data_IF_813903022836
#
_entry.id   IF_813903022836
#
_cell.length_a   1.000
_cell.length_b   1.000
_cell.length_c   1.000
_cell.angle_alpha   90.00
_cell.angle_beta   90.00
_cell.angle_gamma   90.00
#
_symmetry.space_group_name_H-M   'P 1'
#
loop_
_entity.id
_entity.type
_entity.pdbx_description
1 polymer ?
#
# COMPACT_ATOMS: atom_id res chain seq x y z
N UNK A 1 17.78 27.06 30.02
CA UNK A 1 17.45 26.53 28.58
C UNK A 1 18.87 25.30 28.70
N UNK A 2 18.25 24.11 28.96
CA UNK A 2 19.56 23.12 28.55
C UNK A 2 20.08 23.06 27.33
N UNK A 3 21.21 23.09 27.26
CA UNK A 3 21.75 22.73 25.46
C UNK A 3 21.55 21.27 25.94
N UNK A 4 20.21 21.41 25.03
CA UNK A 4 20.26 19.49 24.39
C UNK A 4 21.78 19.33 23.69
N UNK A 5 22.28 18.43 24.17
CA UNK A 5 23.40 17.13 23.34
C UNK A 5 23.02 16.90 22.04
N UNK A 6 23.48 17.81 21.18
CA UNK A 6 22.44 17.41 19.41
C UNK A 6 22.87 15.91 19.57
N UNK A 7 24.26 15.31 19.69
CA UNK A 7 23.66 13.55 19.64
C UNK A 7 22.82 13.11 20.17
N UNK A 8 22.94 12.95 21.63
CA UNK A 8 21.66 12.60 21.99
C UNK A 8 20.19 12.53 21.97
N UNK A 9 19.96 13.97 21.13
CA UNK A 9 19.11 14.04 20.69
C UNK A 9 18.83 13.51 19.40
N UNK A 10 19.90 13.51 18.42
CA UNK A 10 20.02 12.80 16.79
C UNK A 10 19.98 10.87 17.39
N UNK A 11 20.49 10.18 18.65
CA UNK A 11 20.61 8.71 18.70
C UNK A 11 18.91 8.55 19.21
N UNK A 12 18.47 9.48 19.93
CA UNK A 12 17.23 9.45 20.20
C UNK A 12 16.22 9.33 19.10
N UNK A 13 16.12 10.43 18.08
CA UNK A 13 15.27 10.54 16.73
C UNK A 13 15.48 9.53 16.15
N UNK A 14 16.47 8.91 16.19
CA UNK A 14 17.15 7.93 15.06
C UNK A 14 16.18 6.26 15.46
N UNK A 15 15.85 6.64 16.97
CA UNK A 15 15.37 5.08 17.99
C UNK A 15 13.59 4.90 17.65
N UNK A 16 13.09 6.13 17.37
CA UNK A 16 11.81 6.27 17.10
C UNK A 16 11.36 5.67 15.90
N UNK A 17 9.75 4.78 16.47
CA UNK A 17 9.34 4.61 15.34
C UNK A 17 8.52 5.57 14.12
N UNK A 18 8.41 4.51 13.47
CA UNK A 18 8.10 5.66 11.96
C UNK A 18 6.53 4.92 11.64
N UNK A 19 5.13 5.34 11.67
CA UNK A 19 4.27 5.74 11.00
C UNK A 19 4.04 6.44 9.81
N UNK A 20 3.69 4.94 8.76
CA UNK A 20 3.51 5.32 7.35
C UNK A 20 1.97 6.02 7.48
N UNK A 21 1.27 6.93 7.20
CA UNK A 21 0.23 7.04 7.08
C UNK A 21 -0.58 7.45 5.60
N UNK A 22 -1.46 7.68 5.16
CA UNK A 22 -2.74 7.51 4.15
C UNK A 22 -3.65 8.81 4.57
N UNK A 23 -3.87 9.84 3.59
CA UNK A 23 -5.07 10.93 3.74
C UNK A 23 -6.08 10.14 2.69
N UNK A 24 -7.71 10.11 2.78
CA UNK A 24 -7.97 10.05 1.76
C UNK A 24 -9.54 10.65 2.03
N UNK A 25 -10.60 11.19 1.14
CA UNK A 25 -11.28 11.43 1.37
C UNK A 25 -11.89 12.29 -0.31
N UNK A 26 -13.06 13.20 -0.10
CA UNK A 26 -13.50 13.62 -1.49
C UNK A 26 -12.83 14.67 -1.54
N UNK A 27 -12.97 15.53 -2.52
CA UNK A 27 -12.52 17.13 -2.60
C UNK A 27 -13.20 17.59 -1.70
N UNK A 28 -13.11 18.48 -0.96
CA UNK A 28 -13.76 19.53 0.16
C UNK A 28 -13.59 18.99 1.31
N UNK A 29 -12.87 17.81 1.56
CA UNK A 29 -13.74 17.12 3.01
C UNK A 29 -12.16 17.58 3.24
N UNK A 30 -11.51 18.43 3.66
CA UNK A 30 -10.48 18.94 4.25
C UNK A 30 -9.23 18.50 4.31
N UNK A 31 -8.81 17.36 3.74
CA UNK A 31 -7.55 16.33 3.74
C UNK A 31 -6.28 17.63 3.79
N UNK A 32 -5.97 18.45 2.77
CA UNK A 32 -4.64 19.48 2.76
C UNK A 32 -5.03 20.53 4.49
N UNK A 33 -6.20 20.62 4.21
CA UNK A 33 -6.55 21.65 6.09
C UNK A 33 -5.70 20.93 6.99
N UNK A 34 -6.74 19.59 7.38
CA UNK A 34 -6.08 18.35 8.29
C UNK A 34 -4.19 18.37 8.28
N UNK A 35 -3.97 18.20 7.04
CA UNK A 35 -2.60 18.02 7.15
C UNK A 35 -1.53 18.59 7.48
N UNK A 36 -2.04 20.32 6.85
CA UNK A 36 -1.84 21.76 7.16
C UNK A 36 -2.08 22.32 8.48
N UNK A 37 -2.92 21.67 9.42
CA UNK A 37 -2.94 21.36 10.93
C UNK A 37 -1.99 20.90 11.67
N UNK A 38 -1.99 19.86 11.39
CA UNK A 38 -1.07 18.58 12.13
C UNK A 38 0.05 19.03 12.01
N UNK A 39 0.85 19.54 10.45
CA UNK A 39 2.02 20.45 10.29
C UNK A 39 2.03 21.44 11.73
N UNK A 40 1.70 22.43 11.42
CA UNK A 40 1.19 23.95 11.86
C UNK A 40 1.26 22.93 13.64
N UNK A 41 0.50 22.87 14.31
CA UNK A 41 0.68 22.18 15.50
C UNK A 41 1.64 21.59 16.12
N UNK A 42 1.94 20.61 15.63
CA UNK A 42 3.52 19.95 15.87
C UNK A 42 4.28 20.87 16.28
N UNK A 43 4.01 22.21 15.82
CA UNK A 43 5.39 23.34 16.30
C UNK A 43 6.68 23.20 15.41
N UNK A 44 6.62 22.71 14.19
CA UNK A 44 7.66 22.07 13.56
C UNK A 44 7.47 23.64 12.17
N UNK A 45 7.48 24.12 12.26
CA UNK A 45 7.31 25.21 11.28
C UNK A 45 8.28 26.27 11.66
N UNK A 46 9.00 26.55 10.50
CA UNK A 46 10.32 28.05 10.99
C UNK A 46 9.09 29.10 10.87
N UNK A 47 9.71 30.01 11.54
CA UNK A 47 8.98 31.21 11.79
C UNK A 47 8.74 32.06 10.02
N UNK A 48 9.76 31.80 9.52
CA UNK A 48 9.83 32.51 7.96
C UNK A 48 8.58 31.44 6.77
N UNK A 49 7.96 30.50 7.53
CA UNK A 49 7.00 29.38 7.20
C UNK A 49 5.81 30.20 7.73
N UNK A 50 5.59 30.53 8.59
CA UNK A 50 4.30 31.20 9.60
C UNK A 50 4.23 32.36 8.49
N UNK A 51 5.14 33.19 8.54
CA UNK A 51 5.17 34.27 8.00
C UNK A 51 4.98 34.31 6.11
N UNK A 52 5.01 33.63 5.74
CA UNK A 52 4.75 33.08 4.41
C UNK A 52 3.01 32.82 4.01
N UNK A 53 2.80 31.94 5.27
CA UNK A 53 1.50 31.08 5.20
C UNK A 53 0.40 32.07 5.37
N UNK A 54 0.66 33.28 6.52
CA UNK A 54 -0.25 34.35 6.68
C UNK A 54 -0.14 35.51 5.45
N UNK A 55 0.69 35.62 4.91
CA UNK A 55 0.74 36.72 3.53
C UNK A 55 -0.01 35.79 3.01
N UNK A 56 0.31 34.58 2.24
CA UNK A 56 -0.33 33.64 1.11
C UNK A 56 -2.25 33.94 1.37
N UNK A 57 -2.83 33.21 2.71
CA UNK A 57 -3.86 33.47 3.19
C UNK A 57 -4.17 34.60 2.83
N UNK A 58 -3.83 35.45 3.13
CA UNK A 58 -4.45 37.02 2.85
C UNK A 58 -4.61 37.20 1.08
N UNK A 59 -3.87 36.79 0.52
CA UNK A 59 -3.70 36.94 -0.94
C UNK A 59 -4.07 35.80 -1.91
N UNK A 60 -4.39 34.06 -1.24
CA UNK A 60 -5.25 33.13 -1.98
C UNK A 60 -5.88 32.33 -1.24
N UNK A 61 -6.16 32.48 0.03
CA UNK A 61 -6.75 31.72 1.24
C UNK A 61 -8.25 31.77 1.12
N UNK A 62 -8.31 30.29 0.95
CA UNK A 62 -10.38 29.94 0.91
C UNK A 62 -11.15 30.31 2.36
N UNK A 63 -10.37 29.94 3.35
CA UNK A 63 -10.48 30.05 4.81
C UNK A 63 -11.13 31.53 5.78
N UNK A 64 -11.75 32.24 4.64
CA UNK A 64 -12.57 33.61 4.80
C UNK A 64 -11.16 34.17 6.13
N UNK A 65 -11.55 34.56 7.63
CA UNK A 65 -10.66 35.38 8.06
C UNK A 65 -9.32 34.05 9.08
N UNK A 66 -9.70 32.92 9.04
CA UNK A 66 -8.93 32.15 9.56
C UNK A 66 -7.72 31.70 8.81
N UNK A 67 -6.75 31.15 9.16
CA UNK A 67 -5.05 30.68 8.31
C UNK A 67 -5.73 30.10 7.67
N UNK A 68 -5.15 29.93 6.21
CA UNK A 68 -5.41 28.51 5.23
C UNK A 68 -4.45 28.06 5.38
N UNK A 69 -4.65 26.74 5.61
CA UNK A 69 -3.19 25.89 6.51
C UNK A 69 -3.18 24.63 5.18
N UNK A 70 -4.11 24.53 3.98
CA UNK A 70 -4.38 24.18 3.13
C UNK A 70 -2.61 24.76 1.69
N UNK A 71 -2.90 25.45 2.12
CA UNK A 71 -1.64 26.77 1.30
C UNK A 71 -0.58 25.87 1.84
N UNK A 72 -0.07 25.39 3.16
CA UNK A 72 0.96 24.94 3.19
C UNK A 72 1.53 23.40 2.54
N UNK A 73 0.92 22.66 1.95
CA UNK A 73 1.03 21.71 0.97
C UNK A 73 0.92 21.96 -0.68
N UNK A 74 0.48 23.06 -0.98
CA UNK A 74 0.41 23.57 -2.13
C UNK A 74 1.76 23.35 -3.04
N UNK A 75 2.24 22.76 -3.45
CA UNK A 75 3.58 22.44 -3.95
C UNK A 75 3.56 22.61 -5.46
N UNK A 76 2.59 22.40 -6.05
CA UNK A 76 2.59 22.50 -7.66
C UNK A 76 1.52 23.64 -8.06
N UNK A 77 2.39 24.61 -8.97
CA UNK A 77 0.89 25.40 -9.74
C UNK A 77 -0.01 25.52 -9.98
N UNK A 78 -0.58 24.28 -10.64
CA UNK A 78 -1.61 23.44 -10.82
C UNK A 78 -2.68 23.12 -10.13
N UNK A 79 -2.05 22.78 -9.19
CA UNK A 79 -2.30 22.38 -7.23
C UNK A 79 -3.10 23.47 -7.23
N UNK A 80 -2.25 24.85 -6.67
CA UNK A 80 -2.82 26.11 -6.12
C UNK A 80 -3.76 26.79 -7.06
N UNK A 81 -4.26 26.82 -8.45
CA UNK A 81 -4.65 26.91 -9.40
C UNK A 81 -6.04 26.63 -9.79
N UNK A 82 -6.02 25.24 -9.29
CA UNK A 82 -6.86 24.47 -9.25
C UNK A 82 -7.83 24.00 -7.57
N UNK A 83 -7.05 24.38 -6.77
CA UNK A 83 -7.42 23.83 -5.37
C UNK A 83 -7.60 22.42 -5.18
N UNK A 84 -7.04 21.34 -5.73
CA UNK A 84 -7.13 19.74 -5.86
C UNK A 84 -5.19 19.45 -5.52
N UNK A 85 -5.20 18.15 -5.70
CA UNK A 85 -4.06 17.45 -5.16
C UNK A 85 -4.28 16.79 -6.49
N UNK A 86 -2.85 16.57 -7.15
CA UNK A 86 -3.16 16.19 -8.49
C UNK A 86 -2.28 15.06 -8.32
N UNK A 87 -1.21 14.64 -7.77
CA UNK A 87 -0.27 13.63 -7.51
C UNK A 87 -0.24 13.71 -5.93
N UNK A 88 0.63 12.28 -5.66
CA UNK A 88 1.22 12.15 -4.13
C UNK A 88 2.32 13.08 -3.63
N UNK A 89 1.59 13.63 -2.54
CA UNK A 89 3.05 14.71 -1.86
C UNK A 89 3.20 13.31 -0.35
N UNK A 90 4.25 13.34 -0.38
CA UNK A 90 4.98 12.67 0.80
C UNK A 90 5.48 14.01 1.71
N UNK A 91 4.71 14.39 2.99
CA UNK A 91 4.98 15.15 4.14
C UNK A 91 5.55 14.80 5.10
N UNK A 92 6.69 15.13 6.48
CA UNK A 92 7.60 14.42 6.83
C UNK A 92 7.34 15.49 8.11
N UNK A 93 7.13 14.52 9.02
CA UNK A 93 6.98 15.64 10.58
C UNK A 93 8.02 14.37 11.64
N UNK A 94 7.44 15.15 12.84
CA UNK A 94 7.94 14.44 13.95
C UNK A 94 7.56 14.66 15.39
N UNK A 95 7.01 14.06 16.73
CA UNK A 95 7.08 14.15 17.86
C UNK A 95 8.15 14.17 18.47
N UNK A 96 7.95 14.01 19.76
CA UNK A 96 8.91 13.28 20.56
C UNK A 96 8.87 12.30 20.86
N UNK A 97 7.73 11.44 20.60
CA UNK A 97 7.28 10.13 20.54
C UNK A 97 7.45 9.06 19.33
N UNK A 98 7.39 9.62 17.77
CA UNK A 98 6.97 8.98 16.73
C UNK A 98 7.39 9.73 15.43
N UNK A 99 7.64 9.48 14.36
CA UNK A 99 8.13 9.76 13.52
C UNK A 99 6.62 9.44 12.53
N UNK A 100 6.58 10.44 11.41
CA UNK A 100 5.20 10.33 10.42
C UNK A 100 5.76 10.32 9.54
N UNK A 101 5.63 9.58 8.20
CA UNK A 101 5.15 9.91 6.67
C UNK A 101 3.68 10.33 6.42
N UNK A 102 3.49 11.11 5.93
CA UNK A 102 2.00 11.00 5.32
C UNK A 102 1.88 11.14 3.77
N UNK A 103 1.08 9.78 3.28
CA UNK A 103 1.28 10.79 1.82
C UNK A 103 -0.53 11.25 1.69
N UNK A 104 -0.28 12.34 1.09
CA UNK A 104 -1.11 12.73 0.19
C UNK A 104 -1.91 12.53 -0.79
N UNK A 105 -3.06 12.21 -0.62
CA UNK A 105 -3.60 11.61 -2.09
C UNK A 105 -4.30 12.35 -2.73
N UNK A 106 -4.92 12.14 -4.27
CA UNK A 106 -5.73 13.22 -4.61
C UNK A 106 -7.14 12.55 -4.05
N UNK A 107 -8.19 13.00 -3.73
CA UNK A 107 -9.91 12.71 -3.41
C UNK A 107 -10.57 12.29 -5.02
N UNK A 108 -9.68 12.71 -6.36
CA UNK A 108 -10.83 13.01 -7.54
C UNK A 108 -10.85 10.96 -7.66
N UNK A 109 -11.55 10.54 -8.31
CA UNK A 109 -11.67 9.24 -9.30
C UNK A 109 -10.43 8.95 -9.87
N UNK A 110 -10.92 9.75 -11.06
CA UNK A 110 -9.37 9.94 -12.14
C UNK A 110 -7.88 9.90 -11.60
N UNK A 111 -7.52 9.90 -10.23
CA UNK A 111 -6.62 9.95 -9.57
C UNK A 111 -6.49 8.66 -8.74
N UNK A 112 -6.98 8.00 -8.93
CA UNK A 112 -7.20 6.15 -8.01
C UNK A 112 -5.99 5.82 -7.94
N UNK A 113 -5.17 5.49 -8.95
CA UNK A 113 -3.47 5.17 -9.26
C UNK A 113 -2.63 5.75 -7.91
N UNK A 114 -3.29 6.98 -8.21
CA UNK A 114 -2.19 7.80 -7.22
C UNK A 114 -2.48 7.45 -5.71
N UNK A 115 -3.78 7.01 -4.65
CA UNK A 115 -4.13 6.72 -4.39
C UNK A 115 -3.52 5.47 -3.91
N UNK A 116 -3.58 4.65 -4.75
CA UNK A 116 -2.95 3.46 -4.39
C UNK A 116 -1.28 3.27 -4.16
N UNK A 117 -0.64 4.23 -5.24
CA UNK A 117 0.63 4.01 -5.25
C UNK A 117 1.52 4.86 -3.61
N UNK A 118 0.27 6.14 -3.00
CA UNK A 118 0.46 6.30 -1.68
C UNK A 118 0.07 5.42 -0.60
N UNK A 119 -0.98 4.68 -0.44
CA UNK A 119 -1.28 3.90 0.11
C UNK A 119 -0.23 2.68 0.08
N UNK A 120 -0.04 1.87 -0.40
CA UNK A 120 1.09 0.88 -0.81
C UNK A 120 1.83 0.60 0.53
N UNK A 121 3.00 1.53 0.48
CA UNK A 121 3.32 1.59 1.99
C UNK A 121 2.84 1.95 3.36
N UNK A 122 1.49 2.36 3.39
CA UNK A 122 0.78 3.06 4.21
C UNK A 122 0.60 1.87 5.56
N UNK A 123 0.44 2.45 6.26
CA UNK A 123 0.09 1.66 7.94
C UNK A 123 -1.09 1.69 8.37
N UNK A 124 -1.36 2.96 7.97
CA UNK A 124 -2.51 3.56 8.40
C UNK A 124 -3.15 4.39 7.58
N UNK A 125 -4.63 4.63 7.68
CA UNK A 125 -5.38 5.40 6.39
C UNK A 125 -6.15 6.10 7.09
N UNK A 126 -5.95 7.19 7.26
CA UNK A 126 -7.68 8.15 7.80
C UNK A 126 -8.43 8.49 6.43
N UNK A 127 -9.19 8.23 6.96
CA UNK A 127 -10.62 8.71 5.75
C UNK A 127 -11.69 9.49 6.62
N UNK A 128 -11.18 11.22 5.43
CA UNK A 128 -12.43 12.11 5.94
C UNK A 128 -13.85 11.74 5.29
N UNK A 129 -14.70 12.75 5.97
CA UNK A 129 -15.64 12.65 5.71
C UNK A 129 -16.43 13.73 6.02
N UNK A 130 -16.82 14.77 5.39
CA UNK A 130 -17.61 16.14 5.54
C UNK A 130 -18.87 15.70 6.71
N UNK A 131 -18.83 16.37 8.07
CA UNK A 131 -19.97 15.94 8.85
C UNK A 131 -21.12 16.41 8.27
N UNK A 132 -21.60 17.38 7.26
CA UNK A 132 -22.58 17.75 6.89
C UNK A 132 -23.42 16.81 5.59
N UNK A 133 -22.46 16.17 4.68
CA UNK A 133 -22.49 15.02 3.04
C UNK A 133 -22.34 13.94 4.03
N UNK A 134 -21.70 12.96 4.83
CA UNK A 134 -21.70 12.08 5.70
C UNK A 134 -21.15 11.16 4.57
N UNK A 135 -21.47 9.93 4.79
CA UNK A 135 -20.83 8.84 4.00
C UNK A 135 -21.27 8.50 2.62
N UNK A 136 -20.64 9.34 1.68
CA UNK A 136 -20.62 9.50 0.17
C UNK A 136 -20.14 8.33 -0.80
N UNK A 137 -20.43 8.01 -1.79
CA UNK A 137 -19.72 7.07 -2.69
C UNK A 137 -18.30 7.31 -2.74
N UNK A 138 -17.78 8.30 -2.61
CA UNK A 138 -16.36 8.55 -2.81
C UNK A 138 -15.55 8.15 -1.05
N UNK A 139 -16.06 8.54 -0.40
CA UNK A 139 -15.89 7.47 0.91
C UNK A 139 -15.86 6.36 1.06
N UNK A 140 -17.06 5.29 0.22
CA UNK A 140 -16.91 4.00 0.15
C UNK A 140 -15.94 3.50 -0.69
N UNK A 141 -15.33 4.10 -1.52
CA UNK A 141 -14.62 3.71 -2.87
C UNK A 141 -12.94 3.57 -1.83
N UNK A 142 -12.84 5.02 -1.52
CA UNK A 142 -11.75 5.19 -0.69
C UNK A 142 -11.44 4.05 -0.06
N UNK A 143 -12.16 3.66 1.42
CA UNK A 143 -12.45 2.38 2.23
C UNK A 143 -12.20 0.78 1.65
N UNK A 144 -13.12 0.84 0.22
CA UNK A 144 -12.64 -0.72 -0.47
C UNK A 144 -11.20 -0.97 -0.82
N UNK A 145 -10.66 0.85 -1.75
CA UNK A 145 -9.03 0.57 -1.54
C UNK A 145 -8.20 0.45 -0.62
N UNK A 146 -8.83 0.73 0.63
CA UNK A 146 -7.50 0.79 1.82
C UNK A 146 -7.68 -0.58 2.00
N UNK A 147 -9.14 -1.29 2.16
CA UNK A 147 -9.07 -3.00 2.41
C UNK A 147 -8.37 -3.58 1.76
N UNK A 148 -8.63 -3.36 -0.13
CA UNK A 148 -8.31 -3.89 -0.70
C UNK A 148 -6.31 -4.20 -0.73
N UNK A 149 -5.79 -2.92 -0.19
CA UNK A 149 -4.24 -2.83 0.07
C UNK A 149 -4.23 -3.12 1.39
N UNK A 150 -4.79 -4.27 2.22
CA UNK A 150 -4.76 -4.75 3.06
C UNK A 150 -4.21 -3.69 4.27
N UNK A 151 -4.21 -2.36 4.44
CA UNK A 151 -4.17 -1.69 6.01
C UNK A 151 -5.15 -1.85 6.38
N UNK A 152 -4.58 -2.26 7.78
CA UNK A 152 -5.50 -2.84 9.54
C UNK A 152 -5.84 -1.69 9.89
N UNK A 153 -5.55 -0.28 9.85
CA UNK A 153 -5.64 0.86 10.78
C UNK A 153 -6.26 1.70 10.19
N UNK A 154 -7.17 2.15 10.14
CA UNK A 154 -8.41 3.08 9.02
C UNK A 154 -8.74 3.66 10.80
N UNK A 155 -8.28 5.05 10.39
CA UNK A 155 -9.41 6.30 11.46
C UNK A 155 -10.40 7.33 10.19
N UNK A 156 -11.71 7.03 10.79
CA UNK A 156 -12.80 7.78 10.01
C UNK A 156 -12.77 9.40 10.86
N UNK A 157 -12.09 10.29 10.03
CA UNK A 157 -12.15 11.16 10.64
C UNK A 157 -13.43 12.17 9.98
N UNK A 158 -14.33 12.67 11.22
CA UNK A 158 -15.91 12.79 10.81
C UNK A 158 -15.38 14.62 11.03
N UNK A 159 -14.94 15.12 10.17
CA UNK A 159 -14.51 16.77 9.89
C UNK A 159 -15.82 17.53 9.54
N UNK A 160 -15.06 19.14 10.34
CA UNK A 160 -16.00 19.96 10.23
C UNK A 160 -17.18 20.06 10.41
N UNK A 161 -17.14 19.52 11.94
CA UNK A 161 -18.07 19.62 13.07
C UNK A 161 -18.21 20.79 13.91
N UNK A 162 -17.41 21.89 13.73
CA UNK A 162 -18.08 23.03 13.58
C UNK A 162 -19.26 23.22 12.58
N UNK A 163 -19.05 23.04 11.51
CA UNK A 163 -20.47 23.63 10.57
C UNK A 163 -21.47 22.75 11.05
N UNK A 164 -21.96 21.71 11.86
CA UNK A 164 -22.74 21.17 12.35
C UNK A 164 -23.14 21.27 13.80
N UNK A 165 -22.28 22.04 14.32
CA UNK A 165 -22.98 22.58 15.82
C UNK A 165 -22.12 21.39 16.76
N UNK A 166 -21.17 21.17 16.25
CA UNK A 166 -20.50 19.39 16.97
C UNK A 166 -21.46 18.98 17.52
N UNK A 167 -22.85 18.01 16.68
CA UNK A 167 -23.59 17.31 17.38
C UNK A 167 -23.18 16.46 17.03
N UNK A 168 -23.47 15.77 17.87
CA UNK A 168 -23.33 13.98 18.61
C UNK A 168 -23.95 13.28 17.84
N UNK A 169 -25.39 13.74 17.24
CA UNK A 169 -26.40 12.76 16.85
C UNK A 169 -25.65 12.32 15.23
N UNK A 170 -25.37 13.91 14.52
CA UNK A 170 -24.37 13.57 13.07
C UNK A 170 -23.20 12.46 13.52
N UNK A 171 -22.76 12.83 14.46
CA UNK A 171 -21.49 12.09 14.53
C UNK A 171 -21.50 10.19 14.36
N UNK A 172 -22.69 10.35 15.31
CA UNK A 172 -23.43 9.23 15.76
C UNK A 172 -23.70 8.08 14.26
N UNK A 173 -24.49 8.66 13.75
CA UNK A 173 -25.34 8.57 12.35
C UNK A 173 -24.30 7.76 11.38
N UNK A 174 -22.97 8.67 10.99
CA UNK A 174 -22.40 8.98 10.37
C UNK A 174 -21.40 7.40 10.47
N UNK A 175 -20.87 7.29 11.62
CA UNK A 175 -20.27 6.21 12.31
C UNK A 175 -20.86 4.90 12.29
N UNK A 176 -22.42 5.24 12.41
CA UNK A 176 -23.32 3.74 11.87
C UNK A 176 -23.54 3.27 10.82
N UNK A 177 -23.45 4.15 9.82
CA UNK A 177 -23.69 3.83 7.86
C UNK A 177 -22.10 3.37 7.91
N UNK A 178 -21.02 4.06 8.27
CA UNK A 178 -19.86 3.84 7.67
C UNK A 178 -19.49 1.92 8.02
N UNK A 179 -19.69 2.16 9.32
CA UNK A 179 -19.35 0.84 10.01
C UNK A 179 -20.34 -0.43 9.44
N UNK A 180 -21.33 -0.43 9.47
CA UNK A 180 -22.22 -1.22 8.23
C UNK A 180 -21.90 -1.11 6.95
N UNK A 181 -21.38 -0.36 5.98
CA UNK A 181 -20.57 -0.47 5.35
C UNK A 181 -18.88 -1.15 5.03
N UNK A 182 -18.61 -0.59 5.98
CA UNK A 182 -17.22 -1.52 6.39
C UNK A 182 -16.67 -2.77 6.90
N UNK A 183 -18.02 -3.16 7.58
CA UNK A 183 -18.03 -4.53 7.85
C UNK A 183 -17.67 -5.55 7.19
N UNK A 184 -17.97 -6.07 6.23
CA UNK A 184 -17.94 -6.75 4.88
C UNK A 184 -16.58 -6.65 4.55
N UNK A 185 -16.11 -5.77 4.44
CA UNK A 185 -14.39 -5.28 4.26
C UNK A 185 -13.47 -6.14 5.14
N UNK A 186 -13.77 -6.50 6.32
CA UNK A 186 -13.15 -6.81 7.38
C UNK A 186 -11.66 -6.23 8.01
N UNK A 187 -12.21 -5.17 7.75
CA UNK A 187 -10.96 -3.89 8.39
C UNK A 187 -11.06 -4.23 9.78
N UNK A 188 -10.10 -4.49 10.55
CA UNK A 188 -9.69 -5.13 11.79
C UNK A 188 -9.94 -3.90 13.01
N UNK A 189 -9.18 -3.03 12.48
CA UNK A 189 -9.07 -1.50 13.51
C UNK A 189 -10.04 -0.30 12.98
N UNK A 190 -11.53 -0.33 13.11
CA UNK A 190 -11.80 1.11 12.53
C UNK A 190 -12.39 2.27 13.98
N UNK A 191 -11.32 2.88 14.13
CA UNK A 191 -11.35 4.29 15.26
C UNK A 191 -12.20 5.41 14.79
N UNK A 192 -12.97 5.98 15.05
CA UNK A 192 -13.88 7.13 14.64
C UNK A 192 -13.75 8.69 15.27
N UNK A 193 -12.99 9.38 14.60
CA UNK A 193 -13.09 10.65 15.53
C UNK A 193 -13.53 12.08 15.09
N UNK A 194 -14.60 12.95 15.65
CA UNK A 194 -15.44 14.15 15.58
C UNK A 194 -13.85 14.56 15.47
N UNK A 195 -13.61 15.92 14.47
CA UNK A 195 -12.64 16.71 14.31
C UNK A 195 -12.87 18.15 13.87
N UNK A 196 -12.84 18.74 14.16
CA UNK A 196 -12.99 20.66 13.24
C UNK A 196 -11.28 20.68 12.61
N UNK A 197 -10.63 20.24 11.29
CA UNK A 197 -9.50 20.60 10.96
C UNK A 197 -9.43 22.11 10.94
N UNK A 198 -9.98 22.54 10.63
CA UNK A 198 -10.00 24.22 10.18
C UNK A 198 -10.20 25.07 12.11
N UNK A 199 -10.80 24.64 12.65
CA UNK A 199 -10.07 25.00 13.95
C UNK A 199 -9.71 24.56 14.90
N UNK A 200 -9.11 23.42 14.69
CA UNK A 200 -8.25 22.86 15.54
C UNK A 200 -8.96 21.55 16.66
N UNK A 201 -9.96 21.22 16.47
CA UNK A 201 -10.96 20.71 17.50
C UNK A 201 -10.60 18.94 17.10
N UNK A 202 -10.12 18.63 18.63
CA UNK A 202 -10.01 17.03 18.02
C UNK A 202 -8.51 16.36 17.03
N UNK A 203 -7.73 17.39 16.78
CA UNK A 203 -6.45 17.04 16.24
C UNK A 203 -5.38 16.75 16.92
N UNK A 204 -4.99 17.96 17.71
CA UNK A 204 -3.83 17.21 18.33
C UNK A 204 -4.39 17.77 19.75
N UNK A 205 -5.10 18.72 20.65
CA UNK A 205 -5.62 18.47 21.68
C UNK A 205 -7.23 18.39 21.88
N UNK A 206 -7.47 17.42 22.79
CA UNK A 206 -9.38 17.22 22.96
C UNK A 206 -10.12 18.74 23.06
N UNK A 207 -11.14 18.75 22.31
CA UNK A 207 -12.36 19.74 21.97
C UNK A 207 -13.00 19.90 23.38
N UNK A 208 -13.29 21.09 23.91
CA UNK A 208 -13.57 21.89 24.82
C UNK A 208 -15.36 21.86 23.94
N UNK A 209 -15.52 21.83 22.88
CA UNK A 209 -16.87 21.70 22.09
C UNK A 209 -17.88 20.43 21.95
N UNK A 210 -16.81 19.83 21.96
CA UNK A 210 -17.16 18.01 22.10
C UNK A 210 -16.98 17.26 23.56
N UNK A 211 -17.61 17.96 23.91
CA UNK A 211 -16.99 17.27 26.03
C UNK A 211 -17.25 15.60 25.58
N UNK A 212 -18.60 16.01 25.09
CA UNK A 212 -19.11 13.95 24.81
C UNK A 212 -18.26 13.00 24.03
N UNK A 213 -17.01 13.39 23.56
CA UNK A 213 -15.91 12.59 22.45
C UNK A 213 -14.82 12.06 23.91
N UNK A 214 -15.57 11.39 24.23
CA UNK A 214 -14.32 10.93 24.89
C UNK A 214 -13.16 9.54 24.43
N UNK A 215 -12.73 9.49 23.17
CA UNK A 215 -11.26 9.01 22.55
C UNK A 215 -10.46 10.27 22.35
N UNK A 216 -9.52 9.94 22.41
CA UNK A 216 -7.79 10.42 22.22
C UNK A 216 -8.45 11.12 20.72
N UNK A 217 -7.85 12.47 21.00
CA UNK A 217 -7.29 13.64 20.07
C UNK A 217 -7.02 12.42 18.62
N UNK A 218 -6.40 13.40 17.66
CA UNK A 218 -5.66 12.51 16.49
C UNK A 218 -4.60 11.94 16.38
N UNK A 219 -3.78 13.39 17.02
CA UNK A 219 -2.30 13.14 16.99
C UNK A 219 -1.85 12.10 18.21
N UNK A 220 -2.65 12.36 19.31
CA UNK A 220 -2.10 11.57 20.21
C UNK A 220 -2.97 9.83 19.56
N UNK A 221 -4.09 9.71 19.13
CA UNK A 221 -4.03 8.40 18.44
C UNK A 221 -2.75 7.95 17.66
N UNK A 222 -2.58 8.92 16.51
CA UNK A 222 -1.31 8.41 15.61
C UNK A 222 -0.10 8.17 16.52
N UNK A 223 0.09 8.72 17.58
CA UNK A 223 1.57 8.28 18.30
C UNK A 223 1.31 7.03 19.47
N UNK A 224 0.18 6.79 19.84
CA UNK A 224 -0.23 5.70 20.50
C UNK A 224 -0.17 4.48 19.86
N UNK A 225 -1.14 4.25 18.54
CA UNK A 225 -1.27 3.24 17.63
C UNK A 225 -0.46 2.57 17.38
N UNK A 226 -0.45 0.66 18.00
CA UNK A 226 0.38 -0.13 17.47
C UNK A 226 0.57 -1.14 16.09
N UNK A 227 0.99 -0.34 15.49
CA UNK A 227 1.60 -1.25 14.05
C UNK A 227 2.76 -2.01 14.05
N UNK A 228 3.33 -2.49 15.21
CA UNK A 228 4.29 -3.42 15.02
C UNK A 228 4.16 -4.67 14.70
N UNK A 229 2.83 -5.22 15.14
CA UNK A 229 1.92 -6.53 15.27
C UNK A 229 1.51 -7.14 13.49
N UNK A 230 1.46 -5.88 12.61
CA UNK A 230 1.53 -6.00 11.29
C UNK A 230 2.94 -6.86 10.16
N UNK A 231 3.50 -6.66 10.84
CA UNK A 231 4.84 -7.36 10.55
C UNK A 231 5.40 -9.07 10.80
N UNK A 232 4.86 -9.84 9.25
CA UNK A 232 5.51 -10.71 9.38
C UNK A 232 6.84 -11.27 9.96
N UNK A 233 7.01 -11.92 11.21
CA UNK A 233 8.58 -12.06 11.95
C UNK A 233 8.38 -13.43 11.52
N UNK A 234 7.85 -14.09 11.07
CA UNK A 234 7.55 -16.51 11.28
C UNK A 234 8.38 -16.56 10.11
N UNK A 235 7.76 -16.06 9.18
CA UNK A 235 8.48 -16.63 6.98
C UNK A 235 9.08 -15.67 6.65
N UNK A 236 10.39 -16.57 6.68
CA UNK A 236 11.47 -15.65 6.08
C UNK A 236 11.22 -15.81 4.79
N UNK A 237 11.54 -14.76 3.98
CA UNK A 237 11.18 -13.94 2.69
C UNK A 237 12.36 -13.21 2.58
N UNK A 238 13.77 -13.52 1.71
CA UNK A 238 14.77 -12.62 0.98
C UNK A 238 14.79 -12.79 0.26
N UNK A 239 13.97 -12.27 -0.88
CA UNK A 239 14.24 -12.08 -2.63
C UNK A 239 15.63 -11.33 -2.93
N UNK A 240 16.48 -12.02 -3.37
CA UNK A 240 18.06 -11.84 -3.86
C UNK A 240 17.83 -10.05 -4.82
N UNK A 241 18.22 -9.13 -4.47
CA UNK A 241 18.20 -7.80 -5.05
C UNK A 241 19.32 -7.77 -6.06
N UNK A 242 20.52 -8.00 -5.39
CA UNK A 242 21.79 -8.24 -6.07
C UNK A 242 23.21 -8.74 -5.74
N UNK A 243 23.97 -9.67 -6.55
CA UNK A 243 25.05 -10.52 -6.10
C UNK A 243 25.96 -9.77 -5.59
N UNK A 244 26.73 -9.32 -5.34
CA UNK A 244 28.19 -9.00 -4.73
C UNK A 244 29.01 -9.42 -4.48
N UNK A 245 30.18 -9.43 -5.29
CA UNK A 245 31.83 -10.37 -5.43
C UNK A 245 32.46 -9.20 -5.87
N UNK A 246 33.34 -8.65 -4.38
CA UNK A 246 34.12 -7.65 -4.85
C UNK A 246 35.09 -7.71 -5.18
N UNK A 247 36.12 -9.54 -4.27
CA UNK A 247 37.05 -10.26 -4.88
C UNK A 247 36.51 -11.69 -4.69
N UNK A 248 37.53 -12.47 -4.86
CA UNK A 248 37.81 -13.84 -5.16
C UNK A 248 37.25 -14.21 -3.67
N UNK A 249 37.20 -14.03 -2.26
CA UNK A 249 37.00 -14.79 -1.34
C UNK A 249 35.71 -13.90 -0.45
N UNK A 250 34.67 -13.16 -1.15
CA UNK A 250 33.86 -12.64 -0.57
C UNK A 250 32.48 -12.69 -2.42
N UNK A 251 31.85 -13.66 -1.59
CA UNK A 251 30.61 -13.69 -2.52
C UNK A 251 29.13 -13.48 -1.82
N UNK A 252 28.35 -12.45 -1.85
CA UNK A 252 27.35 -11.98 -1.14
C UNK A 252 26.43 -11.79 -1.67
N UNK A 253 25.06 -11.50 -0.84
CA UNK A 253 23.26 -12.02 -1.83
C UNK A 253 22.82 -10.85 -1.13
N UNK A 254 22.89 -9.36 -1.59
CA UNK A 254 22.44 -8.24 -0.79
C UNK A 254 20.71 -8.11 -0.90
N UNK A 255 19.71 -7.52 -0.28
CA UNK A 255 18.99 -7.24 -0.57
C UNK A 255 17.97 -7.19 0.97
N UNK A 256 16.52 -6.34 0.67
CA UNK A 256 16.28 -5.98 1.96
C UNK A 256 15.11 -6.88 2.56
N UNK A 257 15.62 -7.73 3.97
CA UNK A 257 14.41 -8.81 4.31
C UNK A 257 13.09 -8.16 3.93
N UNK A 258 12.23 -8.97 3.55
CA UNK A 258 11.01 -8.87 3.27
C UNK A 258 10.24 -8.91 4.19
N UNK A 259 10.32 -10.40 4.50
CA UNK A 259 9.25 -11.02 5.89
C UNK A 259 10.50 -11.92 6.63
N UNK A 260 10.06 -12.27 7.94
CA UNK A 260 10.98 -13.45 8.98
C UNK A 260 12.19 -12.81 9.33
N UNK A 261 12.81 -13.71 10.35
CA UNK A 261 14.08 -12.98 10.76
C UNK A 261 14.75 -13.76 10.25
N UNK A 262 16.08 -13.50 9.66
CA UNK A 262 17.59 -14.43 9.51
C UNK A 262 18.51 -14.01 10.37
N UNK A 263 19.10 -15.67 10.84
CA UNK A 263 20.26 -15.13 11.41
C UNK A 263 21.61 -16.23 11.61
N UNK A 264 22.61 -15.73 11.72
CA UNK A 264 23.86 -16.01 11.35
C UNK A 264 23.50 -18.14 11.63
N UNK A 265 23.52 -18.84 10.69
CA UNK A 265 23.96 -20.28 11.19
C UNK A 265 22.68 -21.13 10.60
N UNK A 266 21.89 -20.30 10.27
CA UNK A 266 20.44 -20.83 9.83
C UNK A 266 20.57 -21.30 8.62
N UNK A 267 20.12 -22.59 8.71
CA UNK A 267 19.82 -23.22 7.37
C UNK A 267 19.06 -22.71 6.43
N UNK A 268 19.48 -22.26 4.97
CA UNK A 268 18.39 -21.73 4.15
C UNK A 268 18.31 -22.65 2.83
N UNK A 269 16.91 -22.38 2.17
CA UNK A 269 17.32 -23.16 0.82
C UNK A 269 17.17 -21.77 -0.30
N UNK A 270 17.77 -21.88 -1.41
CA UNK A 270 17.57 -21.09 -2.37
C UNK A 270 16.68 -21.41 -3.60
N UNK A 271 15.65 -20.93 -3.58
CA UNK A 271 14.40 -20.98 -4.67
C UNK A 271 15.00 -20.12 -6.06
N UNK A 272 15.06 -21.27 -7.37
CA UNK A 272 13.70 -22.30 -7.70
C UNK A 272 14.98 -23.51 -7.46
N UNK A 273 15.95 -23.39 -7.02
CA UNK A 273 17.45 -24.30 -6.88
C UNK A 273 17.01 -25.87 -6.38
N UNK A 274 16.19 -25.46 -5.29
CA UNK A 274 16.39 -25.89 -4.23
C UNK A 274 17.70 -26.09 -3.07
N UNK A 275 18.95 -25.74 -3.35
CA UNK A 275 19.44 -25.93 -3.06
C UNK A 275 19.99 -25.40 -1.53
N UNK A 276 20.42 -26.42 -0.67
CA UNK A 276 20.68 -25.79 0.79
C UNK A 276 21.99 -25.44 1.07
N UNK A 277 21.60 -24.47 1.95
CA UNK A 277 23.27 -23.63 2.56
C UNK A 277 23.20 -23.11 4.01
N UNK A 278 24.16 -22.69 4.87
CA UNK A 278 24.19 -22.17 5.73
C UNK A 278 24.26 -20.69 6.12
N UNK A 279 23.79 -19.69 6.47
CA UNK A 279 24.22 -18.27 7.08
C UNK A 279 25.53 -18.07 7.11
N UNK A 280 26.64 -17.57 6.60
CA UNK A 280 27.97 -17.29 7.38
C UNK A 280 27.87 -16.22 8.20
N UNK A 281 27.16 -15.27 7.32
CA UNK A 281 27.18 -13.83 8.02
C UNK A 281 26.10 -12.87 7.41
N UNK A 282 25.93 -12.57 8.14
CA UNK A 282 25.09 -10.88 7.80
C UNK A 282 25.49 -9.76 7.41
N UNK A 283 26.04 -8.99 6.51
CA UNK A 283 27.08 -7.57 6.71
C UNK A 283 26.37 -6.78 6.34
N UNK A 284 26.47 -5.64 7.57
CA UNK A 284 26.20 -4.12 6.79
C UNK A 284 27.06 -2.94 6.73
N UNK A 285 26.82 -1.95 6.38
CA UNK A 285 27.66 -0.81 6.46
C UNK A 285 28.50 -0.92 7.44
N UNK A 286 27.60 -1.21 8.38
CA UNK A 286 28.13 -0.72 9.78
C UNK A 286 28.98 -1.61 10.87
N UNK A 287 29.03 -2.78 10.02
CA UNK A 287 29.57 -4.31 10.54
C UNK A 287 28.74 -5.46 10.81
N UNK A 288 28.99 -6.45 10.83
CA UNK A 288 28.21 -7.65 11.05
C UNK A 288 27.19 -7.51 12.38
N UNK A 289 26.04 -8.19 11.57
CA UNK A 289 24.76 -8.76 12.68
C UNK A 289 24.61 -9.74 12.92
N UNK A 290 24.67 -10.23 14.14
CA UNK A 290 23.92 -11.74 14.32
C UNK A 290 22.81 -12.11 14.00
N UNK A 291 21.62 -11.15 13.71
CA UNK A 291 20.37 -11.81 13.09
C UNK A 291 19.86 -10.21 11.99
N UNK A 292 18.98 -10.01 11.47
CA UNK A 292 18.67 -8.90 10.90
C UNK A 292 16.52 -9.70 10.67
N UNK A 293 15.96 -8.83 10.62
CA UNK A 293 14.65 -8.73 10.15
C UNK A 293 13.94 -7.65 9.19
N UNK A 294 12.67 -7.75 8.42
CA UNK A 294 12.06 -6.70 8.32
C UNK A 294 11.82 -5.28 8.95
N UNK A 295 11.97 -3.88 7.92
CA UNK A 295 12.70 -3.82 6.43
C UNK A 295 13.92 -3.61 6.29
N UNK A 296 14.77 -4.58 7.31
CA UNK A 296 16.79 -4.37 6.90
C UNK A 296 17.39 -4.83 5.51
N UNK A 297 17.98 -3.65 5.53
CA UNK A 297 18.70 -3.68 4.25
C UNK A 297 20.35 -4.58 4.69
N UNK A 298 20.60 -5.87 3.80
CA UNK A 298 21.38 -6.31 4.57
C UNK A 298 21.95 -7.22 3.33
N UNK A 299 23.62 -7.65 3.39
CA UNK A 299 24.12 -8.80 2.61
C UNK A 299 24.27 -9.97 3.53
N UNK A 300 23.54 -10.89 3.11
CA UNK A 300 23.87 -12.38 3.21
C UNK A 300 25.33 -13.25 2.57
N UNK A 301 25.93 -13.54 3.39
CA UNK A 301 27.25 -14.86 3.07
C UNK A 301 26.97 -15.94 3.33
N UNK A 302 26.79 -16.72 2.21
CA UNK A 302 26.68 -18.61 2.63
C UNK A 302 27.68 -19.15 3.16
N UNK A 303 27.68 -20.63 3.46
CA UNK A 303 28.81 -21.81 3.57
C UNK A 303 29.05 -22.09 2.87
N UNK A 304 28.17 -22.12 1.37
CA UNK A 304 28.72 -22.86 0.51
C UNK A 304 28.65 -22.20 -0.88
N UNK A 305 29.48 -22.11 -1.62
CA UNK A 305 29.14 -21.53 -3.10
C UNK A 305 27.90 -21.74 -3.84
N UNK A 306 26.62 -21.48 -3.50
CA UNK A 306 25.39 -21.84 -4.52
C UNK A 306 25.04 -20.61 -5.75
N UNK A 307 24.70 -20.91 -6.73
CA UNK A 307 24.38 -20.25 -7.60
C UNK A 307 23.13 -19.31 -7.46
N UNK A 308 23.46 -18.63 -7.24
CA UNK A 308 21.62 -17.67 -7.27
C UNK A 308 22.11 -16.26 -7.64
N UNK A 309 21.19 -15.80 -8.16
CA UNK A 309 20.80 -14.82 -9.44
C UNK A 309 19.74 -13.60 -8.63
N UNK A 310 19.92 -12.26 -9.08
CA UNK A 310 19.05 -11.48 -8.97
C UNK A 310 17.42 -12.39 -9.23
N UNK A 311 15.78 -12.21 -8.28
CA UNK A 311 14.89 -12.73 -8.91
C UNK A 311 14.54 -13.99 -7.97
N UNK A 312 15.83 -14.29 -7.58
CA UNK A 312 15.39 -15.88 -6.64
C UNK A 312 15.44 -15.26 -5.40
N UNK A 313 15.05 -16.25 -3.99
CA UNK A 313 14.18 -16.57 -3.18
C UNK A 313 15.38 -17.49 -2.16
N UNK A 314 15.91 -16.63 -1.04
CA UNK A 314 16.35 -17.48 0.09
C UNK A 314 14.91 -17.35 1.43
N UNK A 315 15.06 -18.88 1.97
CA UNK A 315 13.60 -19.17 2.92
C UNK A 315 13.91 -20.30 3.94
N UNK A 316 13.82 -20.25 4.79
CA UNK A 316 13.96 -21.81 5.56
C UNK A 316 13.29 -22.75 4.74
N UNK A 317 13.92 -23.84 5.24
CA UNK A 317 13.67 -25.15 4.75
C UNK A 317 12.05 -25.68 4.71
N UNK A 318 11.54 -25.70 6.14
CA UNK A 318 10.72 -25.86 6.28
C UNK A 318 9.06 -24.53 6.38
N UNK A 319 9.89 -23.55 5.85
CA UNK A 319 8.60 -22.98 5.23
C UNK A 319 8.83 -22.02 4.02
N UNK A 320 8.45 -22.79 3.20
CA UNK A 320 8.63 -22.50 1.62
C UNK A 320 7.28 -22.06 1.58
N UNK A 321 7.12 -20.41 0.41
CA UNK A 321 6.01 -19.81 -0.13
C UNK A 321 5.71 -21.07 -1.41
N UNK A 322 3.95 -20.12 -1.63
CA UNK A 322 4.06 -21.14 -3.15
C UNK A 322 4.77 -21.18 -4.17
N UNK A 323 4.74 -21.99 -4.71
CA UNK A 323 5.87 -21.36 -5.98
C UNK A 323 4.54 -22.37 -7.25
N UNK A 324 4.42 -20.79 -7.98
CA UNK A 324 3.26 -21.02 -9.19
C UNK A 324 3.78 -20.43 -10.26
N UNK A 325 3.50 -20.85 -10.99
CA UNK A 325 3.18 -19.99 -12.50
C UNK A 325 2.09 -19.46 -12.78
N UNK A 326 0.64 -20.76 -12.36
CA UNK A 326 -0.68 -19.90 -12.36
C UNK A 326 -0.88 -19.06 -11.12
N UNK A 327 -1.73 -18.39 -10.92
CA UNK A 327 -2.13 -17.68 -10.19
C UNK A 327 -3.21 -16.82 -9.91
N UNK A 328 -4.05 -16.81 -9.37
CA UNK A 328 -5.13 -15.56 -9.15
C UNK A 328 -5.11 -14.16 -8.41
N UNK A 329 -5.43 -12.91 -8.51
CA UNK A 329 -4.91 -11.64 -7.96
C UNK A 329 -6.08 -10.53 -8.06
N UNK A 330 -6.61 -10.05 -7.30
CA UNK A 330 -6.65 -9.01 -7.39
C UNK A 330 -6.30 -7.71 -8.13
N UNK A 331 -6.59 -7.23 -9.29
CA UNK A 331 -5.59 -6.09 -10.58
C UNK A 331 -6.25 -5.05 -10.06
N UNK A 332 -5.80 -4.00 -10.17
CA UNK A 332 -6.17 -2.44 -10.66
C UNK A 332 -5.44 -2.20 -11.48
N UNK A 333 -6.58 -2.20 -12.94
CA UNK A 333 -5.76 -1.12 -14.36
C UNK A 333 -5.94 0.41 -14.43
N UNK A 334 -4.45 0.80 -14.00
CA UNK A 334 -3.75 1.83 -14.12
C UNK A 334 -3.68 3.26 -15.97
N UNK A 335 -3.61 1.94 -16.56
CA UNK A 335 -3.46 2.87 -17.52
C UNK A 335 -4.52 3.24 -18.68
N UNK A 336 -4.74 4.15 -18.90
CA UNK A 336 -5.51 4.94 -19.93
C UNK A 336 -5.90 3.96 -21.04
N UNK A 337 -5.01 3.42 -22.12
CA UNK A 337 -5.28 2.02 -22.77
C UNK A 337 -6.11 1.15 -22.16
N UNK A 338 -6.91 0.58 -22.54
CA UNK A 338 -8.12 -0.78 -21.95
C UNK A 338 -7.12 -1.68 -22.36
N UNK A 339 -7.23 -2.84 -21.83
CA UNK A 339 -6.39 -3.85 -21.60
C UNK A 339 -7.20 -4.40 -22.68
N UNK A 340 -5.86 -5.43 -23.24
CA UNK A 340 -5.98 -6.10 -24.34
C UNK A 340 -5.75 -7.53 -23.66
N UNK A 341 -6.88 -8.40 -23.63
CA UNK A 341 -6.84 -9.67 -23.11
C UNK A 341 -5.56 -10.62 -23.71
N UNK A 342 -5.29 -10.47 -25.05
CA UNK A 342 -4.04 -11.14 -25.75
C UNK A 342 -3.03 -10.40 -25.97
N UNK A 343 -2.63 -9.09 -25.26
CA UNK A 343 -1.26 -9.01 -24.80
C UNK A 343 -0.50 -9.61 -23.52
N UNK A 344 0.51 -9.59 -23.86
CA UNK A 344 1.95 -10.05 -22.95
C UNK A 344 1.75 -8.95 -22.04
N UNK A 345 2.68 -8.69 -20.51
CA UNK A 345 3.04 -8.33 -20.11
C UNK A 345 4.24 -8.21 -19.57
N UNK A 346 4.95 -7.72 -18.63
CA UNK A 346 6.21 -7.82 -18.26
C UNK A 346 5.47 -7.80 -16.44
N UNK A 347 5.48 -8.68 -16.19
CA UNK A 347 5.26 -8.74 -14.38
C UNK A 347 6.96 -8.88 -13.78
N UNK A 348 6.60 -7.40 -12.70
CA UNK A 348 7.51 -7.24 -11.95
C UNK A 348 6.78 -7.95 -10.18
N UNK A 349 7.61 -8.82 -9.98
CA UNK A 349 7.46 -9.54 -8.57
C UNK A 349 8.67 -9.57 -7.69
N UNK A 350 8.25 -9.08 -6.27
CA UNK A 350 9.92 -8.91 -5.80
C UNK A 350 11.54 -8.00 -6.78
N UNK A 351 11.98 -9.23 -6.75
CA UNK A 351 13.49 -8.47 -7.65
C UNK A 351 13.29 -9.29 -8.96
N UNK A 352 11.77 -10.25 -9.20
CA UNK A 352 11.80 -11.03 -10.58
C UNK A 352 11.05 -10.24 -11.78
N UNK A 353 11.71 -10.11 -12.63
CA UNK A 353 10.87 -9.86 -13.73
C UNK A 353 10.82 -10.73 -14.90
N UNK A 354 9.82 -10.97 -15.52
CA UNK A 354 9.54 -12.26 -15.79
C UNK A 354 7.90 -11.87 -17.33
N UNK A 355 7.77 -12.52 -18.36
CA UNK A 355 6.33 -12.43 -18.88
C UNK A 355 5.15 -12.94 -18.25
N UNK A 356 4.30 -12.15 -18.55
CA UNK A 356 2.51 -12.46 -17.39
C UNK A 356 1.73 -12.68 -18.91
N UNK A 357 0.89 -13.35 -18.86
CA UNK A 357 -0.49 -13.37 -19.82
C UNK A 357 -1.87 -13.57 -19.12
N UNK A 358 -2.40 -12.60 -19.40
CA UNK A 358 -4.21 -12.76 -18.41
C UNK A 358 -4.37 -13.91 -19.10
N UNK A 359 -5.17 -14.85 -18.23
CA UNK A 359 -5.69 -15.83 -18.69
C UNK A 359 -7.10 -15.63 -18.92
N UNK A 360 -7.62 -15.08 -17.77
CA UNK A 360 -9.18 -14.75 -17.21
C UNK A 360 -9.53 -13.77 -16.39
N UNK A 361 -10.33 -13.11 -16.97
CA UNK A 361 -11.05 -12.35 -16.01
C UNK A 361 -12.07 -12.95 -15.53
N UNK A 362 -12.34 -12.99 -13.88
CA UNK A 362 -13.43 -13.59 -13.14
C UNK A 362 -14.12 -12.77 -12.76
N UNK A 363 -14.51 -11.80 -12.63
CA UNK A 363 -15.64 -10.62 -12.16
C UNK A 363 -14.43 -9.64 -11.97
N UNK A 364 -15.33 -8.34 -12.52
CA UNK A 364 -15.06 -6.81 -12.16
C UNK A 364 -16.17 -6.43 -10.88
N UNK A 365 -14.82 -5.49 -9.79
CA UNK A 365 -15.77 -5.12 -8.82
C UNK A 365 -15.98 -3.53 -9.26
N UNK A 366 -17.81 -3.24 -8.65
CA UNK A 366 -18.08 -1.65 -8.68
C UNK A 366 -17.52 -1.15 -6.88
N UNK A 367 -16.60 -0.41 -7.22
CA UNK A 367 -16.03 -0.04 -6.21
C UNK A 367 -17.10 0.89 -4.97
N UNK A 368 -18.40 1.59 -5.93
CA UNK A 368 -19.38 2.16 -5.13
C UNK A 368 -20.57 1.09 -4.33
N UNK A 369 -20.68 0.47 -5.16
CA UNK A 369 -21.63 -0.98 -4.77
C UNK A 369 -20.97 -2.28 -3.94
N UNK A 370 -19.96 -2.73 -4.72
CA UNK A 370 -19.17 -3.97 -3.98
C UNK A 370 -19.57 -4.98 -5.19
N UNK A 371 -20.52 -4.70 -6.28
CA UNK A 371 -21.54 -5.44 -7.10
C UNK A 371 -20.02 -6.39 -7.93
N UNK A 372 -20.31 -7.49 -7.86
CA UNK A 372 -19.45 -8.24 -9.21
C UNK A 372 -20.06 -7.97 -10.46
N UNK A 373 -19.65 -7.79 -11.10
CA UNK A 373 -19.85 -8.32 -12.78
C UNK A 373 -18.88 -8.78 -14.27
N UNK A 374 -19.10 -9.57 -14.60
CA UNK A 374 -18.52 -10.34 -16.33
C UNK A 374 -17.88 -8.93 -16.44
N UNK A 375 -16.66 -9.16 -17.11
CA UNK A 375 -15.77 -8.17 -18.02
C UNK A 375 -14.76 -9.32 -19.28
N UNK A 376 -15.00 -8.60 -20.07
CA UNK A 376 -13.76 -8.88 -20.91
C UNK A 376 -12.48 -8.44 -20.89
N UNK A 377 -12.76 -7.08 -20.76
CA UNK A 377 -11.20 -5.94 -20.36
C UNK A 377 -11.47 -5.46 -19.50
N UNK A 378 -10.62 -4.49 -19.58
CA UNK A 378 -10.62 -3.52 -18.06
C UNK A 378 -10.08 -2.16 -18.25
N UNK A 379 -10.87 -1.43 -17.82
CA UNK A 379 -10.37 0.95 -18.36
C UNK A 379 -9.54 1.08 -17.31
N UNK A 380 -9.31 2.26 -17.38
CA UNK A 380 -8.54 2.80 -16.09
C UNK A 380 -9.60 2.83 -14.87
N UNK A 381 -8.97 2.73 -13.87
CA UNK A 381 -9.18 2.65 -12.58
C UNK A 381 -10.21 1.55 -12.28
N UNK A 382 -10.50 0.41 -13.26
CA UNK A 382 -11.30 -0.81 -12.45
C UNK A 382 -10.18 -1.93 -12.18
N UNK A 383 -10.99 -2.27 -11.36
CA UNK A 383 -10.52 -3.46 -10.09
C UNK A 383 -11.83 -5.21 -10.38
N UNK A 384 -10.55 -5.89 -10.71
CA UNK A 384 -10.73 -7.52 -10.95
C UNK A 384 -10.39 -8.08 -10.85
N UNK A 385 -10.90 -9.45 -10.52
CA UNK A 385 -10.24 -10.41 -9.92
C UNK A 385 -10.21 -11.09 -11.36
N UNK A 386 -8.55 -11.86 -11.40
CA UNK A 386 -7.79 -12.28 -12.84
C UNK A 386 -6.96 -13.29 -12.54
N UNK A 387 -7.33 -14.38 -13.75
CA UNK A 387 -5.82 -15.50 -13.41
C UNK A 387 -4.70 -15.14 -14.56
N UNK A 388 -3.74 -15.51 -14.01
CA UNK A 388 -2.26 -15.16 -14.56
C UNK A 388 -1.29 -16.56 -14.85
N UNK A 389 -0.99 -16.56 -16.36
CA UNK A 389 0.09 -17.26 -16.04
C UNK A 389 1.25 -16.80 -16.20
N UNK A 390 2.54 -17.24 -16.30
CA UNK A 390 4.14 -16.57 -16.09
C UNK A 390 4.74 -17.25 -16.58
N UNK A 391 6.47 -16.61 -17.47
CA UNK A 391 6.57 -17.33 -17.98
C UNK A 391 7.95 -18.30 -17.13
N UNK A 392 7.68 -17.92 -15.99
CA UNK A 392 8.59 -18.70 -14.58
C UNK A 392 8.24 -18.55 -13.19
N UNK A 393 8.26 -19.55 -13.07
CA UNK A 393 8.02 -19.14 -11.66
C UNK A 393 7.94 -18.20 -10.64
N UNK A 394 6.79 -17.64 -9.92
CA UNK A 394 6.75 -17.13 -8.45
C UNK A 394 7.15 -17.36 -7.67
N UNK A 395 7.53 -17.17 -6.70
CA UNK A 395 7.66 -17.41 -5.16
C UNK A 395 7.05 -16.24 -4.26
N UNK A 396 5.61 -16.92 -3.66
CA UNK A 396 4.84 -15.86 -3.17
C UNK A 396 3.62 -16.13 -2.16
N UNK A 397 3.68 -15.52 -1.08
CA UNK A 397 2.38 -15.72 -0.47
C UNK A 397 1.36 -14.88 -0.88
N UNK A 398 0.07 -15.60 -0.32
CA UNK A 398 -0.84 -14.31 -0.55
C UNK A 398 -0.75 -12.89 0.07
N UNK A 399 -1.45 -11.97 -0.48
CA UNK A 399 -0.90 -10.63 0.14
C UNK A 399 -1.79 -10.36 1.19
N UNK A 400 -2.26 -11.46 1.61
CA UNK A 400 -3.10 -10.89 3.16
C UNK A 400 -2.32 -11.34 4.01
N UNK A 401 -1.43 -12.31 3.91
CA UNK A 401 0.00 -12.82 4.78
C UNK A 401 0.97 -12.21 4.76
N UNK A 402 1.23 -11.74 3.74
CA UNK A 402 2.77 -11.01 3.09
C UNK A 402 2.75 -9.99 1.66
N UNK A 403 1.86 -8.81 2.40
CA UNK A 403 2.35 -7.73 1.49
C UNK A 403 3.51 -8.26 0.13
N UNK A 404 4.48 -7.96 0.29
CA UNK A 404 6.14 -7.74 0.17
C UNK A 404 5.81 -8.74 -0.71
N UNK A 405 5.94 -9.74 -0.73
CA UNK A 405 5.48 -11.20 -1.72
C UNK A 405 4.37 -11.62 -2.16
N UNK A 406 3.36 -10.87 -1.90
CA UNK A 406 2.13 -10.76 -2.93
C UNK A 406 1.61 -9.72 -3.71
N UNK A 407 2.49 -8.77 -3.27
CA UNK A 407 2.46 -7.83 -4.43
C UNK A 407 3.21 -7.52 -5.96
N UNK A 408 2.62 -7.25 -6.96
CA UNK A 408 3.04 -7.12 -8.07
C UNK A 408 2.86 -6.05 -9.09
N UNK A 409 3.64 -5.09 -9.86
CA UNK A 409 3.07 -4.50 -11.11
C UNK A 409 3.24 -5.47 -12.65
N UNK A 410 2.18 -4.81 -13.19
CA UNK A 410 2.27 -5.54 -14.92
C UNK A 410 3.10 -3.74 -15.70
N UNK A 411 3.45 -4.09 -16.10
CA UNK A 411 4.50 -3.16 -16.96
C UNK A 411 4.31 -3.62 -18.38
N UNK A 412 3.87 -2.48 -19.35
CA UNK A 412 3.92 -2.74 -20.82
C UNK A 412 5.13 -3.03 -21.89
N UNK A 413 5.19 -4.24 -22.36
CA UNK A 413 6.94 -4.39 -22.62
C UNK A 413 7.64 -3.60 -23.72
N UNK A 414 6.37 -2.14 -24.45
CA UNK A 414 7.12 -1.25 -25.54
C UNK A 414 7.28 -0.15 -25.02
N UNK A 415 6.39 0.26 -23.93
CA UNK A 415 6.49 2.07 -23.30
C UNK A 415 7.71 1.91 -22.07
N UNK A 416 7.46 0.59 -21.27
CA UNK A 416 7.69 0.46 -20.06
C UNK A 416 6.94 1.28 -18.72
N UNK A 417 5.61 1.73 -19.18
CA UNK A 417 4.89 2.22 -18.54
C UNK A 417 4.23 0.93 -17.56
N UNK A 418 3.94 1.16 -16.41
CA UNK A 418 3.24 0.17 -14.89
C UNK A 418 1.70 0.77 -15.77
N UNK A 419 1.09 -0.61 -16.28
CA UNK A 419 -0.18 -0.85 -16.59
C UNK A 419 -1.06 -1.24 -16.05
N UNK A 420 -1.22 -1.84 -14.69
CA UNK A 420 -1.51 -2.47 -13.32
C UNK A 420 -0.53 -2.46 -12.51
N UNK A 421 -1.44 -2.82 -10.75
CA UNK A 421 -0.86 -3.41 -9.93
C UNK A 421 -1.55 -4.45 -9.72
N UNK A 422 -1.47 -5.35 -8.73
CA UNK A 422 -1.42 -6.91 -8.25
C UNK A 422 -1.69 -7.18 -6.89
N UNK A 423 -2.78 -7.88 -6.40
CA UNK A 423 -2.37 -8.24 -4.91
C UNK A 423 -2.79 -9.91 -5.34
N UNK A 424 -1.63 -11.05 -5.03
CA UNK A 424 -1.84 -12.26 -5.35
C UNK A 424 -2.81 -12.64 -4.09
N UNK A 425 -3.73 -13.10 -4.63
CA UNK A 425 -4.91 -14.41 -3.58
C UNK A 425 -4.15 -15.61 -3.28
N UNK A 426 -3.90 -16.30 -4.22
CA UNK A 426 -3.31 -18.06 -4.42
C UNK A 426 -3.24 -18.05 -5.87
N UNK A 427 -2.56 -19.65 -5.45
CA UNK A 427 -2.11 -20.38 -6.83
C UNK A 427 -3.59 -21.04 -7.27
N UNK A 428 -3.69 -20.81 -8.40
CA UNK A 428 -4.62 -21.64 -9.39
C UNK A 428 -4.31 -23.22 -9.60
N UNK A 429 -4.83 -24.11 -9.44
CA UNK A 429 -4.89 -25.81 -9.57
C UNK A 429 -5.17 -25.99 -11.39
N UNK A 430 -4.56 -26.87 -11.63
CA UNK A 430 -4.87 -27.21 -13.01
C UNK A 430 -6.35 -27.55 -13.26
N UNK A 431 -6.76 -28.03 -12.72
CA UNK A 431 -8.75 -28.23 -12.63
C UNK A 431 -9.48 -26.87 -13.17
N UNK A 432 -8.41 -25.99 -12.48
CA UNK A 432 -9.64 -24.71 -12.38
C UNK A 432 -9.15 -24.04 -13.69
N UNK A 433 -8.11 -24.64 -14.38
CA UNK A 433 -8.00 -23.82 -15.61
C UNK A 433 -8.56 -24.65 -16.66
N UNK A 434 -8.89 -26.02 -16.64
CA UNK A 434 -9.48 -26.98 -17.36
C UNK A 434 -11.17 -26.35 -17.87
N UNK A 435 -11.79 -26.11 -16.51
CA UNK A 435 -12.98 -24.91 -16.69
C UNK A 435 -12.89 -23.48 -17.22
N UNK A 436 -11.85 -23.30 -17.94
CA UNK A 436 -11.58 -22.61 -18.90
C UNK A 436 -11.95 -22.93 -20.00
N UNK A 437 -13.29 -22.90 -20.59
CA UNK A 437 -14.29 -23.86 -21.72
C UNK A 437 -13.19 -23.34 -23.05
N UNK A 438 -12.73 -24.86 -23.14
CA UNK A 438 -12.41 -24.91 -24.47
C UNK A 438 -13.65 -25.31 -25.33
N UNK A 439 -13.54 -23.74 -26.70
CA UNK A 439 -15.13 -23.65 -27.08
C UNK A 439 -15.08 -25.39 -27.33
N UNK A 440 -16.05 -26.28 -27.49
CA UNK A 440 -16.59 -27.31 -27.81
C UNK A 440 -16.33 -26.83 -29.67
N UNK A 441 -15.07 -26.94 -30.23
CA UNK A 441 -15.05 -26.80 -31.51
C UNK A 441 -16.04 -28.06 -32.28
N UNK A 442 -17.38 -27.97 -32.77
CA UNK A 442 -17.89 -29.00 -32.87
C UNK A 442 -16.93 -29.67 -34.00
N UNK A 443 -16.56 -30.47 -34.40
CA UNK A 443 -16.07 -31.59 -35.22
C UNK A 443 -16.72 -31.42 -36.34
N UNK A 444 -18.45 -31.15 -36.43
CA UNK A 444 -19.20 -31.19 -37.56
C UNK A 444 -18.76 -29.60 -38.07
N UNK A 445 -17.92 -28.62 -37.80
CA UNK A 445 -17.94 -27.25 -38.44
C UNK A 445 -16.14 -27.37 -39.04
N UNK A 446 -15.75 -28.49 -38.99
CA UNK A 446 -14.28 -28.60 -39.53
C UNK A 446 -14.53 -29.49 -40.86
N UNK A 447 -15.50 -30.08 -41.08
CA UNK A 447 -15.96 -31.05 -42.26
C UNK A 447 -15.15 -32.05 -41.65
N UNK A 448 -14.56 -32.58 -40.79
CA UNK A 448 -14.09 -33.83 -40.31
C UNK A 448 -14.85 -35.11 -39.96
N UNK A 449 -15.51 -36.09 -40.82
CA UNK A 449 -16.12 -36.70 -40.75
C UNK A 449 -15.30 -37.66 -39.55
N UNK A 450 -16.52 -38.06 -38.43
CA UNK A 450 -15.61 -39.32 -37.30
C UNK A 450 -15.35 -40.40 -37.56
N UNK A 451 -14.58 -40.75 -39.52
CA UNK A 451 -13.85 -42.17 -39.59
C UNK A 451 -12.46 -41.70 -40.04
N UNK A 452 -11.99 -40.90 -39.33
CA UNK A 452 -10.57 -40.74 -39.47
C UNK A 452 -9.86 -41.02 -37.97
N UNK A 453 -10.34 -41.44 -37.10
CA UNK A 453 -9.98 -41.73 -35.81
C UNK A 453 -9.66 -42.96 -35.44
N UNK A 454 -8.66 -43.70 -35.74
CA UNK A 454 -8.07 -45.34 -35.30
C UNK A 454 -7.39 -44.58 -33.73
N UNK A 455 -7.55 -44.88 -33.07
CA UNK A 455 -6.40 -45.10 -31.79
C UNK A 455 -5.38 -45.64 -32.01
N UNK A 456 -4.43 -44.81 -31.51
CA UNK A 456 -2.90 -45.18 -31.48
C UNK A 456 -2.97 -45.71 -29.84
N UNK A 457 -2.53 -46.95 -29.26
CA UNK A 457 -2.03 -47.09 -27.95
C UNK A 457 -0.60 -46.83 -27.73
#
# INVERSE_FOLDING_TARGET
>A
MEKLNIKEFLDQDEKKDLLRLLTAGSVDDGKSTLIGRLLFDSKKLYEDQLDALERDTKRYGNAGDDIDYALLLDGLKAEREQGITIDVAYRYFSTNKRKFIIADTPGHEQYTRNMITGGSTANLAIILVDARSGVITQTRRHTYLVSLLGIKHVVLAVNKMDLVGYDRQVFDRIVTEYRQFAEPLGIPDITCIPLSALKGDNVVEASENMSWYTGKPLLEYLETVHIGSDKNFADLRYPVQYVMRPNLDFRGFSSTVASGIIRKGDEVVALPSMKRSRVKSIVTYDGELDFAFPPQAITVTLEDEIDISRGEMLVHPDNLPIISRNFEAMLVWMDEKKMDPEEQFFIKHTTNLTRAKIDKIRYKVNVNTLEQSAADALELNEIARVIFTTGKPLFFDPYSQNKNTGAFILIDPITNNTCAVGMIIDKVERKDMQELEIPEISLSKLGIGSEHFTAIE
#
